data_IF_648012984081
#
_entry.id   IF_648012984081
#
_cell.length_a   1.000
_cell.length_b   1.000
_cell.length_c   1.000
_cell.angle_alpha   90.00
_cell.angle_beta   90.00
_cell.angle_gamma   90.00
#
_symmetry.space_group_name_H-M   'P 1'
#
loop_
_entity.id
_entity.type
_entity.pdbx_description
1 polymer ?
#
# COMPACT_ATOMS: atom_id res chain seq x y z
N UNK A 1 9.63 80.64 39.95
CA UNK A 1 10.84 80.37 38.76
C UNK A 1 10.50 79.76 37.73
N UNK A 2 10.09 80.07 36.92
CA UNK A 2 10.85 80.20 35.56
C UNK A 2 11.37 79.59 34.88
N UNK A 3 10.34 79.06 33.66
CA UNK A 3 10.68 79.19 32.15
C UNK A 3 11.70 77.90 31.69
N UNK A 4 11.19 77.24 30.58
CA UNK A 4 10.68 78.10 29.39
C UNK A 4 10.76 77.00 28.27
N UNK A 5 9.79 77.30 27.03
CA UNK A 5 9.48 76.39 26.07
C UNK A 5 10.70 76.43 25.39
N UNK A 6 10.72 75.03 24.52
CA UNK A 6 11.14 75.73 22.68
C UNK A 6 10.99 74.23 22.30
N UNK A 7 10.15 74.15 21.76
CA UNK A 7 9.51 73.53 20.29
C UNK A 7 11.28 73.05 19.63
N UNK A 8 11.67 72.02 19.00
CA UNK A 8 12.13 72.02 17.39
C UNK A 8 12.13 70.49 16.85
N UNK A 9 11.23 70.16 16.40
CA UNK A 9 11.14 69.16 14.57
C UNK A 9 12.16 68.21 14.60
N UNK A 10 12.14 66.35 13.87
CA UNK A 10 12.53 66.82 12.76
C UNK A 10 13.06 64.82 12.50
N UNK A 11 11.91 64.19 12.49
CA UNK A 11 12.00 62.92 11.29
C UNK A 11 13.69 62.43 11.03
N UNK A 12 13.82 60.97 11.76
CA UNK A 12 13.34 60.09 10.30
C UNK A 12 13.70 58.85 11.08
N UNK A 13 13.19 57.88 10.36
CA UNK A 13 12.36 56.44 11.08
C UNK A 13 14.17 55.71 10.26
N UNK A 14 14.26 54.43 11.74
CA UNK A 14 14.40 53.06 11.30
C UNK A 14 13.84 52.63 11.98
N UNK A 15 12.83 51.38 12.02
CA UNK A 15 12.71 49.79 12.56
C UNK A 15 14.27 49.21 12.69
N UNK A 16 14.36 48.36 13.63
CA UNK A 16 15.36 46.78 13.22
C UNK A 16 14.78 46.14 14.79
N UNK A 17 14.27 45.14 14.95
CA UNK A 17 14.26 43.92 15.66
C UNK A 17 15.46 42.90 15.66
N UNK A 18 15.67 43.18 16.82
CA UNK A 18 16.68 41.87 17.47
C UNK A 18 15.65 40.80 18.35
N UNK A 19 15.55 39.44 17.42
CA UNK A 19 15.11 38.56 18.38
C UNK A 19 15.97 37.60 17.41
N UNK A 20 16.38 37.27 18.77
CA UNK A 20 17.70 35.76 18.44
C UNK A 20 16.62 34.58 18.36
N UNK A 21 16.80 34.02 17.41
CA UNK A 21 16.67 31.99 17.37
C UNK A 21 17.18 31.99 15.92
N UNK A 22 18.50 31.25 16.72
CA UNK A 22 18.58 29.77 16.72
C UNK A 22 18.16 28.88 15.15
N UNK A 23 19.10 28.10 14.71
CA UNK A 23 18.85 26.91 13.77
C UNK A 23 19.13 27.52 12.20
N UNK A 24 19.96 27.60 11.35
CA UNK A 24 19.90 27.60 10.29
C UNK A 24 19.30 25.98 9.58
N UNK A 25 18.05 25.29 9.49
CA UNK A 25 18.16 24.00 8.54
C UNK A 25 17.83 24.45 7.20
N UNK A 26 18.52 24.37 6.00
CA UNK A 26 18.06 24.06 5.19
C UNK A 26 17.36 23.62 4.67
N UNK A 27 16.19 24.65 3.95
CA UNK A 27 14.93 24.05 3.18
C UNK A 27 15.28 23.35 1.72
N UNK A 28 15.21 21.85 1.87
CA UNK A 28 14.90 21.14 0.77
C UNK A 28 13.64 21.51 -0.11
N UNK A 29 13.76 22.24 -1.22
CA UNK A 29 12.54 22.55 -1.88
C UNK A 29 12.93 21.11 -3.25
N UNK A 30 12.05 20.11 -3.14
CA UNK A 30 12.15 18.94 -4.13
C UNK A 30 10.90 19.41 -4.90
N UNK A 31 11.24 20.32 -5.83
CA UNK A 31 10.03 20.64 -6.52
C UNK A 31 9.31 19.13 -7.49
N UNK A 32 7.73 19.04 -7.83
CA UNK A 32 6.91 18.47 -8.38
C UNK A 32 7.54 17.77 -9.62
N UNK A 33 7.76 16.82 -10.27
CA UNK A 33 7.82 16.30 -11.20
C UNK A 33 7.01 15.61 -11.78
N UNK A 34 5.45 16.42 -12.10
CA UNK A 34 4.66 15.95 -13.19
C UNK A 34 5.59 15.24 -14.23
N UNK A 35 4.91 13.57 -14.40
CA UNK A 35 4.58 13.05 -15.80
C UNK A 35 5.63 12.80 -16.81
N UNK A 36 6.00 11.48 -16.79
CA UNK A 36 5.77 11.45 -18.49
C UNK A 36 5.89 9.51 -18.81
N UNK A 37 5.05 8.51 -19.11
CA UNK A 37 4.09 8.57 -20.26
C UNK A 37 4.93 6.80 -20.52
N UNK A 38 3.73 5.62 -20.29
CA UNK A 38 4.44 4.82 -20.93
C UNK A 38 2.99 3.97 -21.26
N UNK A 39 2.93 4.96 -22.46
CA UNK A 39 2.37 4.34 -23.64
C UNK A 39 2.67 3.46 -24.77
N UNK A 40 2.44 2.30 -24.74
CA UNK A 40 2.57 0.76 -25.91
C UNK A 40 2.03 0.03 -24.95
N UNK A 41 1.05 -0.59 -26.08
CA UNK A 41 0.71 -1.33 -27.19
C UNK A 41 -0.50 -1.94 -27.56
N UNK A 42 -1.33 -1.22 -27.85
CA UNK A 42 -2.69 -1.85 -28.13
C UNK A 42 -3.03 -3.19 -29.35
N UNK A 43 -3.59 -4.54 -28.56
CA UNK A 43 -3.66 -5.48 -29.15
C UNK A 43 -3.14 -7.09 -29.04
N UNK A 44 -1.78 -6.93 -28.33
CA UNK A 44 -1.27 -8.12 -28.19
C UNK A 44 -0.93 -8.33 -26.75
N UNK A 45 -1.60 -7.39 -25.59
CA UNK A 45 -1.19 -7.50 -24.32
C UNK A 45 -1.46 -7.84 -23.42
N UNK A 46 -3.43 -8.40 -23.70
CA UNK A 46 -3.86 -8.69 -22.57
C UNK A 46 -3.64 -10.14 -21.92
N UNK A 47 -2.93 -11.27 -22.90
CA UNK A 47 -2.32 -12.53 -21.95
C UNK A 47 -0.99 -12.30 -21.66
N UNK A 48 -0.35 -11.73 -21.38
CA UNK A 48 0.92 -10.73 -20.79
C UNK A 48 0.59 -10.40 -19.71
N UNK A 49 -0.21 -9.13 -19.72
CA UNK A 49 -0.75 -8.67 -18.46
C UNK A 49 -1.34 -9.24 -17.35
N UNK A 50 -2.56 -10.18 -17.96
CA UNK A 50 -2.54 -11.06 -16.86
C UNK A 50 -2.34 -12.49 -15.89
N UNK A 51 -1.19 -12.82 -17.05
CA UNK A 51 0.24 -13.50 -16.33
C UNK A 51 0.45 -13.18 -15.73
N UNK A 52 1.04 -11.66 -15.66
CA UNK A 52 2.11 -10.47 -15.08
C UNK A 52 0.98 -10.42 -13.32
N UNK A 53 -0.05 -9.85 -13.61
CA UNK A 53 -0.97 -9.90 -12.39
C UNK A 53 -0.86 -10.61 -11.36
N UNK A 54 -1.39 -12.00 -11.91
CA UNK A 54 -1.03 -13.07 -11.33
C UNK A 54 0.15 -13.53 -10.38
N UNK A 55 1.44 -13.29 -11.28
CA UNK A 55 2.36 -13.32 -10.47
C UNK A 55 2.70 -12.86 -9.80
N UNK A 56 2.35 -11.66 -9.85
CA UNK A 56 2.18 -10.49 -8.85
C UNK A 56 2.58 -10.62 -7.28
N UNK A 57 0.36 -11.19 -7.62
CA UNK A 57 -0.29 -11.59 -6.69
C UNK A 57 0.52 -12.87 -6.09
N UNK A 58 0.48 -13.88 -6.36
CA UNK A 58 1.47 -15.07 -6.21
C UNK A 58 2.85 -14.51 -5.30
N UNK A 59 3.55 -13.63 -6.11
CA UNK A 59 4.14 -13.26 -4.93
C UNK A 59 4.48 -13.04 -4.13
N UNK A 60 3.86 -11.32 -4.17
CA UNK A 60 3.16 -10.87 -2.73
C UNK A 60 2.68 -11.37 -2.02
N UNK A 61 2.23 -12.96 -1.88
CA UNK A 61 1.91 -14.13 -0.80
C UNK A 61 2.94 -14.31 -0.47
N UNK A 62 4.03 -14.88 -1.51
CA UNK A 62 5.02 -15.66 -1.18
C UNK A 62 6.19 -14.59 0.20
N UNK A 63 5.95 -13.17 -0.26
CA UNK A 63 6.41 -12.25 0.33
C UNK A 63 5.70 -11.63 1.71
N UNK A 64 4.84 -12.60 1.90
CA UNK A 64 3.97 -11.16 2.72
C UNK A 64 4.10 -9.91 2.94
N UNK A 65 3.53 -9.39 1.84
CA UNK A 65 3.47 -8.15 1.19
C UNK A 65 1.50 -7.83 1.32
N UNK A 66 1.73 -7.65 2.81
CA UNK A 66 0.29 -7.05 2.93
C UNK A 66 -0.43 -5.93 2.97
N UNK A 67 0.58 -5.05 2.51
CA UNK A 67 0.29 -3.50 2.17
C UNK A 67 -0.04 -3.43 0.65
N UNK A 68 0.63 -3.97 -0.06
CA UNK A 68 0.49 -3.84 -1.45
C UNK A 68 -0.57 -5.04 -2.02
N UNK A 69 -0.69 -6.11 -1.04
CA UNK A 69 -1.71 -6.96 -2.09
C UNK A 69 -3.12 -6.58 -2.47
N UNK A 70 -3.28 -6.17 -1.54
CA UNK A 70 -5.02 -5.36 -1.50
C UNK A 70 -5.07 -4.60 -2.95
N UNK A 71 -4.05 -3.96 -3.37
CA UNK A 71 -4.17 -3.11 -4.50
C UNK A 71 -3.55 -3.64 -5.18
N UNK A 72 -2.54 -4.87 -5.84
CA UNK A 72 -2.54 -5.70 -6.88
C UNK A 72 -3.73 -6.69 -6.65
N UNK A 73 -4.72 -7.04 -5.84
CA UNK A 73 -5.99 -8.04 -6.21
C UNK A 73 -6.94 -6.82 -6.92
N UNK A 74 -7.11 -6.08 -6.71
CA UNK A 74 -8.42 -4.90 -6.97
C UNK A 74 -8.05 -4.45 -8.69
N UNK A 75 -6.48 -4.64 -9.05
CA UNK A 75 -5.94 -4.26 -10.20
C UNK A 75 -6.19 -5.56 -11.00
N UNK A 76 -5.53 -6.79 -10.16
CA UNK A 76 -6.35 -7.91 -11.05
C UNK A 76 -7.99 -8.07 -11.99
N UNK A 77 -8.40 -7.53 -10.85
CA UNK A 77 -9.90 -7.64 -10.74
C UNK A 77 -10.45 -6.49 -11.94
N UNK A 78 -9.95 -5.04 -12.15
CA UNK A 78 -10.18 -4.10 -12.97
C UNK A 78 -9.60 -4.88 -14.54
N UNK A 79 -8.60 -5.80 -14.53
CA UNK A 79 -8.42 -6.58 -16.09
C UNK A 79 -9.18 -7.69 -16.50
N UNK A 80 -10.20 -7.54 -15.49
CA UNK A 80 -11.54 -9.09 -16.06
C UNK A 80 -10.96 -10.19 -15.37
N UNK A 81 -9.71 -10.03 -14.40
CA UNK A 81 -9.94 -11.63 -13.86
C UNK A 81 -10.88 -11.93 -12.66
N UNK A 82 -11.61 -13.16 -12.64
CA UNK A 82 -12.51 -13.93 -12.07
C UNK A 82 -11.99 -13.73 -10.32
N UNK A 83 -12.61 -13.37 -9.69
CA UNK A 83 -12.69 -13.55 -7.82
C UNK A 83 -12.20 -14.67 -7.68
N UNK A 84 -12.98 -15.70 -7.79
CA UNK A 84 -12.64 -17.29 -8.05
C UNK A 84 -11.48 -17.93 -8.22
N UNK A 85 -11.19 -17.39 -9.56
CA UNK A 85 -10.15 -17.87 -10.35
C UNK A 85 -8.66 -17.27 -9.39
N UNK A 86 -8.87 -15.68 -9.11
CA UNK A 86 -7.83 -15.67 -8.80
C UNK A 86 -7.36 -15.92 -7.13
N UNK A 87 -8.38 -16.49 -6.19
CA UNK A 87 -8.10 -17.31 -5.33
C UNK A 87 -8.15 -19.00 -5.25
N UNK A 88 -8.87 -19.77 -6.14
CA UNK A 88 -8.48 -21.14 -6.58
C UNK A 88 -6.84 -21.10 -7.23
N UNK A 89 -6.92 -20.86 -8.69
CA UNK A 89 -5.71 -20.53 -9.04
C UNK A 89 -4.27 -20.06 -8.38
N UNK A 90 -4.55 -19.24 -7.75
CA UNK A 90 -3.07 -17.88 -7.71
C UNK A 90 -2.90 -17.93 -5.43
N UNK A 91 -3.75 -17.61 -4.90
CA UNK A 91 -3.58 -17.80 -3.27
C UNK A 91 -3.57 -18.72 -3.15
N UNK A 92 -4.53 -20.34 -3.21
CA UNK A 92 -4.32 -21.52 -2.55
C UNK A 92 -3.17 -21.64 -2.98
N UNK A 93 -3.24 -22.28 -4.29
CA UNK A 93 -1.29 -22.49 -4.16
C UNK A 93 0.08 -21.67 -4.23
N UNK A 94 -0.47 -20.58 -3.87
CA UNK A 94 0.98 -19.63 -2.99
C UNK A 94 0.91 -20.11 -1.29
N UNK A 95 -0.54 -20.25 -0.72
CA UNK A 95 -0.04 -20.78 0.81
C UNK A 95 0.17 -21.95 0.76
N UNK A 96 -0.05 -22.80 0.07
CA UNK A 96 0.51 -24.28 0.00
C UNK A 96 1.89 -24.08 -0.14
N UNK A 97 2.56 -23.66 -1.13
CA UNK A 97 3.90 -23.44 -1.42
C UNK A 97 4.65 -22.68 -0.12
N UNK A 98 3.91 -21.51 0.59
CA UNK A 98 4.48 -21.01 1.34
C UNK A 98 4.69 -22.12 2.79
N UNK A 99 3.80 -23.13 2.68
CA UNK A 99 3.62 -24.39 3.85
C UNK A 99 4.56 -25.26 3.44
N UNK A 100 5.07 -25.77 2.47
CA UNK A 100 6.57 -26.84 1.87
C UNK A 100 7.43 -25.86 2.18
N UNK A 101 7.82 -24.21 1.97
CA UNK A 101 8.89 -24.19 2.46
C UNK A 101 9.33 -23.89 3.66
N UNK A 102 8.31 -23.93 4.67
CA UNK A 102 8.39 -23.83 5.85
C UNK A 102 8.46 -24.98 6.69
N UNK A 103 8.31 -26.22 5.83
CA UNK A 103 8.17 -27.80 6.68
C UNK A 103 9.96 -27.92 5.03
N UNK A 104 10.04 -27.42 4.60
CA UNK A 104 11.67 -27.61 4.37
C UNK A 104 12.67 -27.00 5.12
N UNK A 105 12.12 -25.59 6.21
CA UNK A 105 12.88 -24.84 6.71
C UNK A 105 13.84 -23.61 6.13
N UNK A 106 13.29 -23.73 4.85
CA UNK A 106 13.55 -22.10 4.09
C UNK A 106 12.62 -20.81 4.76
N UNK A 107 11.82 -21.38 5.72
CA UNK A 107 10.36 -19.98 5.84
C UNK A 107 10.40 -20.45 6.92
N UNK A 108 10.30 -18.88 8.19
CA UNK A 108 10.05 -19.12 9.19
C UNK A 108 8.86 -18.60 10.06
N UNK A 109 8.54 -19.15 11.37
CA UNK A 109 6.69 -19.03 11.19
C UNK A 109 7.03 -17.32 11.11
N UNK A 110 7.43 -16.29 11.41
CA UNK A 110 7.17 -15.00 11.39
C UNK A 110 6.68 -14.69 9.60
N UNK A 111 7.17 -15.42 8.75
CA UNK A 111 7.14 -15.43 7.35
C UNK A 111 6.08 -15.66 6.97
N UNK A 112 5.30 -16.89 7.85
CA UNK A 112 4.74 -17.58 7.11
C UNK A 112 3.14 -17.09 7.95
N UNK A 113 3.51 -16.37 9.07
CA UNK A 113 2.55 -15.69 9.28
C UNK A 113 2.08 -14.47 8.30
N UNK A 114 3.27 -13.52 8.41
CA UNK A 114 3.26 -12.57 7.40
C UNK A 114 2.67 -13.11 6.23
N UNK A 115 2.78 -14.09 5.51
CA UNK A 115 1.62 -14.49 4.47
C UNK A 115 0.57 -14.60 4.11
N UNK A 116 0.00 -15.18 5.40
CA UNK A 116 -1.15 -15.47 5.90
C UNK A 116 -2.16 -14.44 5.99
N UNK A 117 -1.47 -12.97 6.74
CA UNK A 117 -1.78 -11.99 6.66
C UNK A 117 -1.85 -11.23 5.44
N UNK A 118 -0.96 -11.36 4.63
CA UNK A 118 -1.15 -10.61 3.11
C UNK A 118 -2.67 -11.61 2.15
N UNK A 119 -2.54 -13.16 2.72
CA UNK A 119 -3.60 -13.75 1.95
C UNK A 119 -4.78 -13.19 2.75
N UNK A 120 -5.10 -13.26 3.73
CA UNK A 120 -5.97 -12.67 4.74
C UNK A 120 -6.48 -11.66 3.79
N UNK A 121 -5.88 -10.41 4.17
CA UNK A 121 -6.25 -8.84 3.04
C UNK A 121 -6.76 -9.06 1.76
N UNK A 122 -6.08 -9.90 0.66
CA UNK A 122 -6.46 -10.12 -0.38
C UNK A 122 -7.87 -10.72 -0.61
N UNK A 123 -7.93 -11.40 -0.16
CA UNK A 123 -9.50 -12.82 0.33
C UNK A 123 -10.93 -11.12 0.98
N UNK A 124 -9.90 -10.26 1.62
CA UNK A 124 -10.78 -8.93 2.10
C UNK A 124 -11.83 -8.40 1.27
N UNK A 125 -10.90 -7.90 -0.10
CA UNK A 125 -11.06 -7.39 -1.67
C UNK A 125 -11.80 -8.57 -2.17
N UNK A 126 -11.97 -9.82 -2.27
CA UNK A 126 -12.47 -10.68 -3.19
C UNK A 126 -13.89 -11.37 -2.22
N UNK A 127 -13.88 -11.37 -1.04
CA UNK A 127 -15.18 -11.96 -0.31
C UNK A 127 -16.22 -10.95 -0.69
N UNK A 128 -16.55 -9.65 -0.83
CA UNK A 128 -18.14 -9.15 -1.45
C UNK A 128 -18.22 -9.32 -2.74
N UNK A 129 -17.01 -9.35 -3.61
CA UNK A 129 -17.51 -10.28 -4.83
C UNK A 129 -17.59 -10.82 -5.10
N UNK A 130 -17.03 -11.95 -4.52
CA UNK A 130 -17.66 -13.52 -4.10
C UNK A 130 -18.97 -13.71 -3.71
N UNK A 131 -19.33 -13.30 -2.41
CA UNK A 131 -20.47 -13.35 -2.32
C UNK A 131 -22.01 -12.94 -3.36
N UNK A 132 -21.38 -11.74 -4.22
CA UNK A 132 -22.54 -11.11 -5.27
C UNK A 132 -22.85 -12.37 -6.63
N UNK A 133 -21.54 -12.67 -6.72
CA UNK A 133 -21.74 -13.82 -7.90
C UNK A 133 -22.31 -15.05 -7.61
N UNK A 134 -22.08 -15.53 -5.85
CA UNK A 134 -22.52 -16.95 -5.38
C UNK A 134 -23.74 -16.10 -5.31
N UNK A 135 -24.89 -16.61 -5.49
CA UNK A 135 -26.34 -16.90 -4.79
C UNK A 135 -25.95 -18.06 -3.37
N UNK A 136 -25.51 -17.25 -2.10
CA UNK A 136 -26.17 -18.39 -0.95
C UNK A 136 -25.69 -19.79 -1.64
N UNK A 137 -24.17 -20.29 -1.35
CA UNK A 137 -24.53 -21.80 -1.46
C UNK A 137 -23.10 -21.92 -0.73
N UNK A 138 -22.91 -22.41 0.74
CA UNK A 138 -22.23 -23.27 1.51
C UNK A 138 -21.00 -22.88 1.53
N UNK A 139 -20.64 -21.84 2.67
CA UNK A 139 -19.15 -21.51 3.31
C UNK A 139 -19.59 -22.80 4.27
N UNK A 140 -18.24 -23.69 4.34
CA UNK A 140 -18.36 -24.67 5.17
C UNK A 140 -18.34 -24.57 6.79
N UNK A 141 -18.77 -24.76 7.91
CA UNK A 141 -18.57 -24.45 9.23
C UNK A 141 -17.35 -25.66 9.50
N UNK A 142 -16.08 -24.52 10.17
CA UNK A 142 -14.84 -24.91 10.67
C UNK A 142 -15.21 -24.90 11.77
N UNK A 143 -14.49 -25.72 12.51
CA UNK A 143 -14.67 -26.22 13.90
C UNK A 143 -13.03 -26.43 14.23
N UNK A 144 -12.64 -25.93 15.25
CA UNK A 144 -11.01 -25.89 15.61
C UNK A 144 -11.13 -26.14 16.66
N UNK A 145 -10.44 -27.20 17.42
CA UNK A 145 -10.18 -27.66 18.45
C UNK A 145 -9.25 -28.24 18.84
N UNK A 146 -8.85 -27.97 20.23
CA UNK A 146 -6.91 -28.34 20.19
C UNK A 146 -7.39 -29.76 20.73
N UNK A 147 -6.25 -30.76 19.88
CA UNK A 147 -6.11 -32.45 21.29
C UNK A 147 -5.50 -32.57 22.04
N UNK A 148 -5.83 -33.18 22.90
CA UNK A 148 -4.65 -33.19 23.98
C UNK A 148 -3.65 -34.19 24.19
#
# INVERSE_FOLDING_TARGET
MYGDESDAAGRQQRVVPGNSDAGQQPEIDFRNSAGKAGAENRNAENGREENRCRTVLHNSVLKGNRNGIAAQTREALSQGEEPSALLNEILLPAINQVGELFDKGKYFLPQLIASAEAMKNSIEVLEPLLQQNTDTSDMPAVVIATVE
#
